data_IF_365348633135
#
_entry.id   IF_365348633135
#
_cell.length_a   1.000
_cell.length_b   1.000
_cell.length_c   1.000
_cell.angle_alpha   90.00
_cell.angle_beta   90.00
_cell.angle_gamma   90.00
#
_symmetry.space_group_name_H-M   'P 1'
#
loop_
_entity.id
_entity.type
_entity.pdbx_description
1 polymer ?
#
# COMPACT_ATOMS: atom_id res chain seq x y z
N UNK A 1 -2.32 51.58 -59.37
CA UNK A 1 -3.52 50.70 -59.62
C UNK A 1 -3.50 49.60 -59.25
N UNK A 2 -3.95 49.43 -57.73
CA UNK A 2 -4.79 48.67 -57.63
C UNK A 2 -4.65 47.24 -57.51
N UNK A 3 -4.83 46.30 -56.36
CA UNK A 3 -5.36 46.17 -54.84
C UNK A 3 -5.22 45.69 -54.21
N UNK A 4 -4.66 45.69 -52.67
CA UNK A 4 -4.55 45.40 -51.93
C UNK A 4 -6.57 45.50 -51.32
N UNK A 5 -7.12 44.48 -50.94
CA UNK A 5 -8.52 44.62 -50.34
C UNK A 5 -9.40 43.35 -50.65
N UNK A 6 -9.11 42.39 -50.06
CA UNK A 6 -9.64 41.47 -49.86
C UNK A 6 -9.54 40.51 -48.26
N UNK A 7 -9.39 41.24 -47.36
CA UNK A 7 -9.81 40.43 -45.76
C UNK A 7 -10.97 41.46 -45.49
N UNK A 8 -12.17 40.51 -44.97
CA UNK A 8 -13.15 41.52 -44.31
C UNK A 8 -14.22 40.72 -45.52
N UNK A 9 -14.66 39.73 -45.58
CA UNK A 9 -16.27 39.69 -46.02
C UNK A 9 -16.03 38.12 -46.37
N UNK A 10 -16.00 36.98 -45.14
CA UNK A 10 -16.94 35.73 -44.76
C UNK A 10 -16.57 34.66 -43.18
N UNK A 11 -16.58 36.26 -42.56
CA UNK A 11 -16.89 36.32 -41.15
C UNK A 11 -18.20 36.27 -40.79
N UNK A 12 -18.92 34.72 -41.30
CA UNK A 12 -20.26 35.23 -41.25
C UNK A 12 -21.17 33.89 -42.02
N UNK A 13 -21.64 32.44 -40.99
CA UNK A 13 -21.98 31.38 -42.08
C UNK A 13 -21.13 30.38 -41.68
N UNK A 14 -20.61 30.09 -40.94
CA UNK A 14 -20.98 28.46 -40.12
C UNK A 14 -20.82 27.86 -38.90
N UNK A 15 -21.80 28.68 -38.31
CA UNK A 15 -22.47 28.43 -36.27
C UNK A 15 -23.95 28.36 -36.73
N UNK A 16 -24.04 26.66 -36.59
CA UNK A 16 -24.93 26.67 -35.92
C UNK A 16 -25.05 25.17 -36.17
N UNK A 17 -25.59 24.29 -35.33
CA UNK A 17 -25.82 22.88 -35.65
C UNK A 17 -25.23 21.82 -34.72
N UNK A 18 -24.43 22.16 -33.41
CA UNK A 18 -24.39 21.05 -32.46
C UNK A 18 -25.53 20.74 -32.03
N UNK A 19 -26.39 19.82 -32.46
CA UNK A 19 -27.35 19.58 -31.81
C UNK A 19 -27.40 18.46 -30.50
N UNK A 20 -27.42 19.01 -29.11
CA UNK A 20 -27.13 18.17 -27.79
C UNK A 20 -28.62 17.86 -27.55
N UNK A 21 -28.17 16.19 -27.17
CA UNK A 21 -29.15 15.32 -27.20
C UNK A 21 -29.10 15.63 -25.26
N UNK A 22 -30.16 16.47 -24.50
CA UNK A 22 -30.33 16.31 -23.24
C UNK A 22 -31.43 15.43 -22.84
N UNK A 23 -30.85 14.76 -21.96
CA UNK A 23 -32.04 13.52 -21.15
C UNK A 23 -33.11 14.56 -20.38
N UNK A 24 -35.01 13.85 -20.67
CA UNK A 24 -35.57 14.69 -19.74
C UNK A 24 -35.38 14.39 -18.51
N UNK A 25 -35.67 15.50 -17.44
CA UNK A 25 -36.06 15.11 -16.26
C UNK A 25 -37.24 14.80 -15.99
N UNK A 26 -37.25 13.41 -15.70
CA UNK A 26 -38.23 12.58 -15.37
C UNK A 26 -39.51 13.09 -13.63
N UNK A 27 -40.54 13.79 -13.91
CA UNK A 27 -40.54 13.76 -12.50
C UNK A 27 -40.87 12.90 -11.36
N UNK A 28 -40.60 13.60 -10.54
CA UNK A 28 -40.74 12.68 -8.83
C UNK A 28 -42.82 12.60 -8.52
N UNK A 29 -42.82 11.57 -8.25
CA UNK A 29 -44.12 10.96 -7.88
C UNK A 29 -44.34 12.01 -6.38
N UNK A 30 -45.31 12.88 -6.09
CA UNK A 30 -45.72 13.50 -5.06
C UNK A 30 -46.86 12.51 -4.32
N UNK A 31 -46.35 11.96 -3.17
CA UNK A 31 -47.38 11.68 -2.29
C UNK A 31 -48.07 12.36 -1.27
N UNK A 32 -49.53 12.45 -1.29
CA UNK A 32 -50.82 12.72 -0.89
C UNK A 32 -50.85 12.67 0.29
N UNK A 33 -50.85 13.71 0.91
CA UNK A 33 -50.98 13.74 2.56
C UNK A 33 -52.25 12.60 3.19
N UNK A 34 -51.55 12.10 4.06
CA UNK A 34 -52.46 11.92 4.92
C UNK A 34 -53.26 12.10 6.05
N UNK A 35 -54.55 11.47 6.68
CA UNK A 35 -55.32 12.39 7.28
C UNK A 35 -55.22 11.82 8.84
N UNK A 36 -54.74 13.13 9.68
CA UNK A 36 -54.81 12.44 11.30
C UNK A 36 -56.17 12.07 11.80
N UNK A 37 -55.23 11.04 12.49
CA UNK A 37 -56.44 10.30 13.59
C UNK A 37 -56.97 11.14 14.46
N UNK A 38 -57.88 11.24 14.79
CA UNK A 38 -59.20 12.20 15.45
C UNK A 38 -58.71 11.31 17.39
N UNK A 39 -59.07 12.07 18.31
CA UNK A 39 -58.88 11.53 19.76
C UNK A 39 -60.50 11.04 20.13
N UNK A 40 -60.04 9.10 20.31
CA UNK A 40 -61.15 8.78 20.85
C UNK A 40 -61.48 8.44 22.03
N UNK A 41 -62.19 8.57 22.21
CA UNK A 41 -62.88 8.39 24.13
C UNK A 41 -62.35 7.63 24.84
N UNK A 42 -61.76 7.75 26.05
CA UNK A 42 -61.38 7.16 27.21
C UNK A 42 -62.48 6.59 28.13
N UNK A 43 -62.56 5.36 27.91
CA UNK A 43 -63.63 4.70 29.12
C UNK A 43 -63.01 4.45 30.37
N UNK A 44 -64.25 5.26 31.42
CA UNK A 44 -63.82 5.00 32.62
C UNK A 44 -64.42 3.56 33.38
N UNK A 45 -63.25 3.50 34.22
CA UNK A 45 -62.71 2.18 34.68
C UNK A 45 -63.90 2.44 36.05
N UNK A 46 -64.42 0.82 35.79
CA UNK A 46 -65.53 0.74 37.10
C UNK A 46 -64.71 -0.08 38.00
N UNK A 47 -64.84 0.30 39.13
CA UNK A 47 -64.12 -0.32 40.12
C UNK A 47 -64.46 -1.32 40.92
N UNK A 48 -63.89 -2.99 40.77
CA UNK A 48 -63.99 -4.08 41.32
C UNK A 48 -63.33 -3.98 42.75
N UNK A 49 -64.09 -4.47 43.69
CA UNK A 49 -63.01 -5.15 45.10
C UNK A 49 -63.03 -6.11 45.22
N UNK A 50 -61.79 -6.73 44.98
CA UNK A 50 -61.24 -7.98 45.16
C UNK A 50 -60.65 -8.39 46.73
N UNK A 51 -61.06 -9.19 47.25
CA UNK A 51 -60.81 -9.55 48.75
C UNK A 51 -59.38 -9.78 48.12
N UNK A 52 -58.54 -9.68 49.25
CA UNK A 52 -56.85 -9.27 49.43
C UNK A 52 -56.39 -10.75 49.87
N UNK A 53 -55.51 -11.50 49.23
CA UNK A 53 -54.81 -12.78 49.57
C UNK A 53 -53.59 -12.17 50.65
N UNK A 54 -53.91 -12.93 51.80
CA UNK A 54 -52.74 -13.07 52.66
C UNK A 54 -51.47 -12.66 52.32
N UNK A 55 -50.72 -12.35 51.67
CA UNK A 55 -49.27 -12.77 51.91
C UNK A 55 -48.22 -13.42 53.39
N UNK A 56 -48.34 -14.85 52.74
CA UNK A 56 -47.41 -15.44 53.75
C UNK A 56 -46.09 -14.91 52.90
N UNK A 57 -45.04 -14.78 53.80
CA UNK A 57 -43.57 -14.48 53.51
C UNK A 57 -42.92 -15.69 53.10
N UNK A 58 -42.47 -15.72 52.02
CA UNK A 58 -42.10 -16.38 51.33
C UNK A 58 -40.28 -15.71 51.64
N UNK A 59 -39.69 -16.62 51.79
CA UNK A 59 -38.10 -16.15 52.30
C UNK A 59 -37.41 -15.93 50.72
N UNK A 60 -37.28 -14.84 50.36
CA UNK A 60 -36.34 -14.33 49.33
C UNK A 60 -35.12 -14.89 49.29
N UNK A 61 -34.69 -15.71 48.28
CA UNK A 61 -33.33 -16.38 48.47
C UNK A 61 -32.94 -15.03 47.57
N UNK A 62 -31.40 -15.09 48.57
CA UNK A 62 -30.62 -13.83 47.97
C UNK A 62 -30.05 -13.97 46.94
N UNK A 63 -30.21 -13.39 45.95
CA UNK A 63 -28.96 -13.92 45.05
C UNK A 63 -27.56 -13.92 45.59
N UNK A 64 -26.94 -15.11 45.59
CA UNK A 64 -25.23 -15.25 45.37
C UNK A 64 -24.79 -14.81 44.68
N UNK A 65 -23.52 -13.75 44.71
CA UNK A 65 -23.27 -13.57 43.69
C UNK A 65 -22.34 -14.31 42.67
N UNK A 66 -22.58 -15.04 41.58
CA UNK A 66 -21.75 -15.46 41.23
C UNK A 66 -20.79 -14.84 40.51
N UNK A 67 -19.62 -15.10 40.94
CA UNK A 67 -18.51 -14.60 40.71
C UNK A 67 -18.19 -15.17 39.07
N UNK A 68 -18.43 -14.80 37.99
CA UNK A 68 -17.93 -14.84 36.65
C UNK A 68 -16.71 -14.94 36.69
N UNK A 69 -16.18 -15.80 36.42
CA UNK A 69 -14.23 -16.05 36.51
C UNK A 69 -14.57 -14.68 35.11
N UNK A 70 -13.20 -13.48 35.74
CA UNK A 70 -12.53 -12.22 34.78
C UNK A 70 -12.25 -13.49 33.84
N UNK A 71 -12.59 -12.77 32.66
CA UNK A 71 -11.82 -12.94 31.08
C UNK A 71 -10.49 -13.50 31.41
N UNK A 72 -9.96 -14.33 31.89
CA UNK A 72 -8.29 -14.38 31.71
C UNK A 72 -7.69 -13.85 30.63
N UNK A 73 -6.49 -13.23 30.79
CA UNK A 73 -6.04 -12.81 29.22
C UNK A 73 -5.58 -14.08 28.79
N UNK A 74 -6.12 -14.56 27.87
CA UNK A 74 -4.98 -15.68 26.69
C UNK A 74 -3.98 -15.21 26.56
N UNK A 75 -3.16 -16.12 26.85
CA UNK A 75 -1.55 -15.68 26.31
C UNK A 75 -1.53 -15.29 25.13
N UNK A 76 -1.38 -14.17 24.43
CA UNK A 76 -1.38 -13.66 23.44
C UNK A 76 0.23 -14.61 22.68
N UNK A 77 -0.39 -15.35 21.46
CA UNK A 77 0.81 -15.98 20.67
C UNK A 77 2.21 -15.23 21.16
N UNK A 78 3.28 -15.40 21.41
CA UNK A 78 4.58 -14.48 21.05
C UNK A 78 4.85 -15.36 19.96
N UNK A 79 5.13 -14.25 18.97
CA UNK A 79 5.61 -14.69 17.64
C UNK A 79 6.74 -15.62 17.86
N UNK A 80 6.73 -16.78 17.24
CA UNK A 80 7.72 -17.78 17.01
C UNK A 80 8.89 -17.16 16.42
N UNK A 81 10.21 -16.64 16.90
CA UNK A 81 11.28 -16.01 15.86
C UNK A 81 11.65 -17.10 14.82
N UNK A 82 11.64 -15.86 13.64
CA UNK A 82 11.90 -16.46 12.78
C UNK A 82 13.21 -16.80 12.28
N UNK A 83 14.43 -17.79 12.17
CA UNK A 83 15.87 -18.19 12.41
C UNK A 83 16.51 -17.33 11.11
N UNK A 84 17.37 -16.54 11.52
CA UNK A 84 18.30 -16.00 10.24
C UNK A 84 18.71 -17.13 9.39
N UNK A 85 18.42 -17.18 8.06
CA UNK A 85 18.57 -17.91 7.09
C UNK A 85 19.15 -17.15 5.87
N UNK A 86 19.86 -16.62 5.88
CA UNK A 86 20.54 -15.83 4.80
C UNK A 86 20.91 -16.43 3.41
N UNK A 87 20.35 -15.89 1.77
CA UNK A 87 20.15 -16.56 0.77
C UNK A 87 21.35 -16.37 0.36
N UNK A 88 22.14 -17.59 -0.42
CA UNK A 88 22.92 -17.85 -1.02
C UNK A 88 23.30 -17.19 -2.75
N UNK A 89 24.21 -16.68 -3.57
CA UNK A 89 24.34 -15.75 -4.47
C UNK A 89 24.47 -16.91 -5.36
N UNK A 90 24.37 -17.20 -6.35
CA UNK A 90 24.59 -17.62 -7.69
C UNK A 90 24.62 -17.20 -9.22
N UNK A 91 25.57 -17.94 -10.30
CA UNK A 91 25.64 -16.67 -11.22
C UNK A 91 24.43 -16.62 -11.84
N UNK A 92 24.56 -15.31 -12.02
CA UNK A 92 22.89 -14.52 -12.55
C UNK A 92 23.49 -13.61 -13.53
N UNK A 93 22.83 -13.19 -14.58
CA UNK A 93 23.67 -12.20 -15.71
C UNK A 93 22.04 -11.50 -16.27
N UNK A 94 22.32 -10.30 -16.11
CA UNK A 94 21.48 -9.82 -16.33
C UNK A 94 21.96 -8.63 -18.13
N UNK A 95 21.92 -9.42 -18.68
CA UNK A 95 22.43 -8.65 -19.82
C UNK A 95 23.62 -9.33 -20.05
N UNK A 96 24.78 -8.36 -20.02
CA UNK A 96 26.56 -8.06 -20.13
C UNK A 96 26.96 -8.29 -18.63
N UNK A 97 26.14 -7.60 -17.49
CA UNK A 97 26.28 -7.96 -16.43
C UNK A 97 26.04 -8.81 -15.33
N UNK A 98 26.70 -9.43 -14.85
CA UNK A 98 26.98 -10.12 -13.66
C UNK A 98 26.60 -9.71 -12.04
N UNK A 99 24.89 -10.51 -12.18
CA UNK A 99 24.09 -9.31 -10.84
C UNK A 99 25.10 -10.25 -9.66
N UNK A 100 25.42 -9.64 -8.41
CA UNK A 100 25.57 -9.55 -6.88
C UNK A 100 24.88 -8.99 -6.26
N UNK A 101 25.08 -8.98 -5.11
CA UNK A 101 24.18 -8.08 -3.88
C UNK A 101 24.22 -6.72 -3.79
N UNK A 102 25.17 -5.79 -4.84
CA UNK A 102 25.52 -4.23 -4.82
C UNK A 102 24.84 -3.63 -6.46
N UNK A 103 24.18 -4.71 -7.43
CA UNK A 103 23.54 -4.59 -8.36
C UNK A 103 22.30 -3.81 -8.07
N UNK A 104 22.22 -2.93 -9.42
CA UNK A 104 21.00 -1.99 -9.38
C UNK A 104 20.97 -1.70 -10.88
N UNK A 105 20.12 -1.20 -11.12
CA UNK A 105 19.73 -1.03 -12.23
C UNK A 105 18.58 0.43 -12.02
N UNK A 106 18.83 1.66 -12.71
CA UNK A 106 18.05 2.70 -12.91
C UNK A 106 16.64 2.62 -13.89
N UNK A 107 15.33 1.96 -13.71
CA UNK A 107 14.28 1.84 -14.58
C UNK A 107 13.61 3.63 -14.98
N UNK A 108 13.55 3.96 -14.26
CA UNK A 108 13.41 5.39 -14.62
C UNK A 108 13.75 6.72 -13.83
N UNK A 109 13.93 7.54 -15.18
CA UNK A 109 15.14 8.81 -14.95
C UNK A 109 14.56 9.67 -16.00
N UNK A 110 13.64 10.83 -14.71
CA UNK A 110 13.56 11.96 -15.64
C UNK A 110 14.80 13.67 -14.84
N UNK A 111 14.95 14.33 -15.86
CA UNK A 111 16.05 15.39 -15.49
C UNK A 111 15.29 16.93 -14.92
N UNK A 112 15.61 17.95 -14.37
CA UNK A 112 14.86 19.52 -14.67
C UNK A 112 16.12 19.67 -15.23
N UNK A 113 15.85 21.03 -15.75
CA UNK A 113 16.75 21.94 -16.33
C UNK A 113 17.74 22.12 -15.28
N UNK A 114 18.48 21.74 -14.30
CA UNK A 114 19.56 22.05 -13.43
C UNK A 114 20.14 20.46 -13.47
N UNK A 115 19.79 19.69 -14.39
CA UNK A 115 20.31 18.08 -14.30
C UNK A 115 20.19 17.31 -13.01
N UNK A 116 19.48 17.75 -12.47
CA UNK A 116 19.28 17.32 -11.36
C UNK A 116 17.82 16.38 -11.28
N UNK A 117 17.95 15.10 -10.68
CA UNK A 117 16.75 13.77 -10.72
C UNK A 117 15.78 14.49 -10.15
N UNK A 118 14.22 14.90 -11.23
CA UNK A 118 12.89 15.02 -11.05
C UNK A 118 12.45 14.20 -10.55
N UNK A 119 12.66 12.89 -11.26
CA UNK A 119 12.08 11.85 -11.17
C UNK A 119 13.18 10.33 -11.21
N UNK A 120 12.97 9.62 -10.24
CA UNK A 120 13.68 8.39 -10.44
C UNK A 120 13.03 7.30 -9.93
N UNK A 121 13.31 5.94 -10.54
CA UNK A 121 13.15 4.94 -9.83
C UNK A 121 14.24 3.34 -10.35
N UNK A 122 14.36 2.92 -9.42
CA UNK A 122 15.55 1.98 -9.74
C UNK A 122 14.99 0.76 -9.17
N UNK A 123 15.74 -0.30 -9.82
CA UNK A 123 15.78 -1.74 -9.20
C UNK A 123 16.90 -2.11 -8.40
N UNK A 124 16.75 -2.45 -7.47
CA UNK A 124 18.23 -3.33 -7.01
C UNK A 124 18.04 -5.00 -6.47
N UNK A 125 19.17 -6.09 -6.87
CA UNK A 125 19.02 -6.37 -5.82
C UNK A 125 19.75 -7.32 -4.68
N UNK A 126 18.92 -7.49 -3.76
CA UNK A 126 18.84 -8.21 -2.34
C UNK A 126 19.26 -9.30 -1.77
N UNK A 127 19.72 -9.55 -0.59
CA UNK A 127 19.61 -10.78 -0.18
C UNK A 127 18.77 -10.77 0.77
N UNK A 128 17.91 -11.79 0.74
CA UNK A 128 17.01 -12.30 1.67
C UNK A 128 17.96 -12.33 3.29
N UNK A 129 17.37 -12.15 4.44
CA UNK A 129 18.33 -12.56 5.29
C UNK A 129 17.80 -13.92 5.79
N UNK A 130 15.79 -14.17 5.92
CA UNK A 130 15.59 -15.07 6.41
C UNK A 130 14.18 -15.43 5.58
N UNK A 131 13.38 -16.00 6.19
CA UNK A 131 12.74 -16.27 4.69
C UNK A 131 10.93 -16.46 5.69
N UNK A 132 11.16 -15.26 6.27
CA UNK A 132 9.70 -15.07 7.02
C UNK A 132 9.32 -13.34 6.73
N UNK A 133 8.13 -13.02 6.87
CA UNK A 133 7.42 -11.67 6.55
C UNK A 133 7.38 -10.88 8.51
N UNK A 134 8.06 -9.94 8.41
CA UNK A 134 7.43 -9.43 9.43
C UNK A 134 6.53 -8.42 9.86
N UNK A 135 6.00 -7.52 10.54
CA UNK A 135 5.50 -6.46 10.58
C UNK A 135 5.93 -5.37 11.79
N UNK A 136 5.44 -4.42 11.77
CA UNK A 136 5.52 -3.57 12.66
C UNK A 136 4.79 -2.91 12.81
N UNK A 137 3.67 -2.02 13.83
CA UNK A 137 3.01 -0.64 13.83
C UNK A 137 3.57 0.42 13.74
N UNK A 138 3.10 1.39 12.85
CA UNK A 138 3.52 3.17 12.46
C UNK A 138 2.51 3.52 12.81
N UNK A 139 2.58 4.76 12.88
CA UNK A 139 1.55 6.57 12.99
C UNK A 139 2.36 6.48 11.73
N UNK A 140 1.37 7.02 10.71
CA UNK A 140 1.56 7.44 9.03
C UNK A 140 0.38 7.68 8.92
N UNK A 141 0.56 9.52 9.04
CA UNK A 141 -0.30 10.54 8.30
C UNK A 141 -1.64 10.48 9.41
N UNK A 142 -0.87 10.45 10.95
CA UNK A 142 -2.34 10.27 11.86
C UNK A 142 -3.14 8.78 12.02
N UNK A 143 -3.05 7.84 11.11
CA UNK A 143 -3.00 6.44 11.18
C UNK A 143 -2.54 5.75 11.32
N UNK A 144 -2.89 5.06 12.44
CA UNK A 144 -2.00 3.07 12.75
C UNK A 144 -2.11 2.38 11.24
N UNK A 145 -0.61 2.18 11.36
CA UNK A 145 -0.30 1.29 10.42
C UNK A 145 0.35 0.14 10.31
N UNK A 146 -0.10 -1.19 10.17
CA UNK A 146 0.82 -2.39 10.48
C UNK A 146 1.28 -2.28 9.26
N UNK A 147 2.79 -2.18 8.87
CA UNK A 147 3.44 -2.31 7.99
C UNK A 147 4.17 -3.83 8.33
N UNK A 148 3.82 -4.40 6.85
CA UNK A 148 4.40 -6.02 6.61
C UNK A 148 6.56 -5.66 5.98
N UNK A 149 7.32 -6.14 5.86
CA UNK A 149 8.34 -6.30 5.58
C UNK A 149 9.03 -7.33 5.51
N UNK A 150 9.89 -7.93 4.26
CA UNK A 150 11.54 -8.77 4.48
C UNK A 150 12.57 -8.25 5.11
N UNK A 151 12.83 -8.97 5.62
CA UNK A 151 14.45 -8.71 6.53
C UNK A 151 15.64 -8.99 5.16
N UNK A 152 15.96 -8.22 4.72
CA UNK A 152 17.23 -7.98 3.21
C UNK A 152 18.50 -6.92 3.84
N UNK A 153 19.66 -7.61 3.14
CA UNK A 153 20.80 -6.88 2.97
C UNK A 153 20.65 -6.71 1.42
N UNK A 154 21.34 -5.17 0.78
CA UNK A 154 22.20 -4.59 -0.01
C UNK A 154 23.54 -4.19 0.20
N UNK A 155 24.35 -4.53 -1.14
CA UNK A 155 25.68 -4.17 -0.93
C UNK A 155 25.93 -2.86 -1.14
N UNK A 156 26.08 -2.06 -0.17
CA UNK A 156 26.58 -0.37 -0.66
C UNK A 156 28.07 -0.47 -0.71
N UNK A 157 28.63 -0.33 -2.12
CA UNK A 157 29.87 -0.49 -2.36
C UNK A 157 31.19 -1.12 -1.22
N UNK A 158 31.19 -2.33 -1.17
CA UNK A 158 31.60 -3.42 -0.22
C UNK A 158 31.25 -3.63 1.40
N UNK A 159 29.93 -2.92 1.43
CA UNK A 159 29.46 -2.48 2.74
C UNK A 159 27.99 -3.57 2.69
N UNK A 160 27.36 -4.67 3.13
CA UNK A 160 26.58 -4.73 3.41
C UNK A 160 25.54 -4.58 4.68
N UNK A 161 24.75 -3.72 4.26
CA UNK A 161 23.96 -2.92 5.05
C UNK A 161 22.55 -3.80 5.21
N UNK A 162 21.94 -4.33 5.94
CA UNK A 162 20.63 -5.22 6.28
C UNK A 162 19.35 -3.77 6.75
N UNK A 163 18.00 -3.83 5.89
CA UNK A 163 17.55 -3.08 5.98
C UNK A 163 15.53 -3.49 5.57
N UNK A 164 14.85 -3.16 5.75
CA UNK A 164 13.59 -3.53 5.52
C UNK A 164 13.22 -3.03 4.35
N UNK A 165 12.89 -4.30 3.41
CA UNK A 165 12.08 -4.34 2.33
C UNK A 165 10.56 -4.40 2.56
N UNK A 166 9.74 -3.03 2.01
CA UNK A 166 8.46 -2.98 2.44
C UNK A 166 7.64 -3.48 1.54
N UNK A 167 6.86 -4.63 1.75
CA UNK A 167 5.50 -5.39 0.74
C UNK A 167 4.49 -4.78 0.95
N UNK A 168 4.04 -4.12 1.90
CA UNK A 168 2.54 -4.23 1.93
C UNK A 168 2.09 -3.07 3.62
N UNK A 169 1.18 -2.21 3.58
CA UNK A 169 0.31 -2.52 4.97
C UNK A 169 -0.93 -2.29 5.04
N UNK A 170 -1.34 -2.30 6.33
CA UNK A 170 -3.04 -2.33 6.64
C UNK A 170 -3.35 -1.43 7.74
N UNK A 171 -4.13 -0.79 7.16
CA UNK A 171 -4.67 0.45 8.67
C UNK A 171 -5.32 -0.07 9.64
N UNK A 172 -4.37 0.01 11.10
CA UNK A 172 -4.86 -0.91 12.50
C UNK A 172 -3.08 -1.13 12.80
N UNK A 173 -3.31 -1.39 13.95
CA UNK A 173 -2.17 -1.83 14.66
C UNK A 173 -2.36 -3.17 14.99
N UNK A 174 -1.01 -4.16 14.94
CA UNK A 174 -0.55 -5.19 15.18
C UNK A 174 -0.98 -6.55 14.48
N UNK A 175 -1.60 -6.40 13.24
CA UNK A 175 -2.27 -7.25 12.74
C UNK A 175 -1.50 -8.36 12.00
N UNK A 176 -1.92 -9.28 12.56
CA UNK A 176 -1.45 -10.39 11.76
C UNK A 176 -2.28 -11.22 10.45
N UNK A 177 -0.80 -11.39 9.80
CA UNK A 177 -0.94 -12.37 8.60
C UNK A 177 -2.52 -13.03 8.08
N UNK A 178 -2.41 -13.74 9.19
CA UNK A 178 -3.26 -14.92 8.72
C UNK A 178 -5.05 -14.09 9.31
N UNK A 179 -5.30 -13.33 9.84
CA UNK A 179 -6.14 -12.28 10.28
C UNK A 179 -6.72 -10.96 9.40
N UNK A 180 -5.35 -10.81 8.12
CA UNK A 180 -5.69 -10.04 7.37
C UNK A 180 -6.94 -10.00 6.31
N UNK A 181 -8.04 -8.80 6.01
CA UNK A 181 -9.11 -8.44 5.31
C UNK A 181 -8.66 -8.83 3.81
N UNK A 182 -9.42 -9.69 3.18
CA UNK A 182 -9.23 -9.76 1.61
C UNK A 182 -9.60 -8.55 0.60
N UNK A 183 -8.61 -7.48 0.71
CA UNK A 183 -8.06 -6.14 0.51
C UNK A 183 -7.16 -6.50 -0.62
N UNK A 184 -6.90 -5.52 -1.56
CA UNK A 184 -5.94 -5.06 -2.50
C UNK A 184 -4.41 -4.98 -1.52
N UNK A 185 -4.39 -4.43 -0.38
CA UNK A 185 -3.54 -4.21 -0.07
C UNK A 185 -3.08 -5.76 0.78
N UNK A 186 -3.86 -6.70 0.63
CA UNK A 186 -2.94 -8.36 1.08
C UNK A 186 -2.24 -9.02 -0.19
N UNK A 187 -2.26 -8.35 -1.55
CA UNK A 187 -2.15 -8.74 -2.94
C UNK A 187 -0.08 -8.01 -2.58
N UNK A 188 0.62 -8.70 -3.25
CA UNK A 188 2.37 -8.10 -3.99
C UNK A 188 2.26 -8.74 -5.49
N UNK A 189 2.70 -7.99 -6.24
CA UNK A 189 3.05 -8.72 -7.52
C UNK A 189 4.24 -9.06 -7.55
N UNK A 190 4.28 -10.42 -8.20
CA UNK A 190 5.45 -11.19 -8.09
C UNK A 190 5.87 -11.43 -9.40
N UNK A 191 7.21 -11.45 -9.88
CA UNK A 191 7.30 -12.69 -11.05
C UNK A 191 8.21 -13.28 -10.79
N UNK A 192 8.46 -14.66 -11.01
CA UNK A 192 9.11 -15.69 -10.74
C UNK A 192 10.32 -16.13 -11.89
N UNK A 193 11.51 -16.21 -11.83
CA UNK A 193 12.17 -16.82 -13.11
C UNK A 193 12.93 -17.60 -12.18
N UNK A 194 13.89 -18.33 -13.26
CA UNK A 194 14.91 -19.48 -13.38
C UNK A 194 16.41 -18.73 -13.78
N UNK A 195 17.68 -18.86 -13.23
CA UNK A 195 18.62 -18.14 -13.85
C UNK A 195 19.14 -18.85 -15.16
N UNK A 196 18.14 -19.96 -15.89
CA UNK A 196 18.69 -20.70 -17.31
C UNK A 196 17.47 -19.82 -18.08
N UNK A 197 16.83 -18.90 -17.84
CA UNK A 197 16.25 -17.95 -18.75
C UNK A 197 16.49 -16.79 -18.82
N UNK A 198 16.40 -15.77 -19.62
CA UNK A 198 17.18 -14.60 -20.24
C UNK A 198 16.77 -13.78 -19.32
N UNK A 199 17.66 -13.09 -17.95
CA UNK A 199 17.06 -12.05 -17.00
C UNK A 199 17.65 -10.64 -17.59
N UNK A 200 16.31 -10.25 -18.72
CA UNK A 200 16.25 -8.57 -18.81
C UNK A 200 15.91 -7.74 -17.99
N UNK A 201 16.20 -7.12 -17.12
CA UNK A 201 15.52 -6.55 -15.50
C UNK A 201 14.96 -4.88 -16.17
N UNK A 202 15.26 -4.47 -17.36
CA UNK A 202 15.12 -2.99 -18.04
C UNK A 202 13.93 -3.58 -19.11
N UNK A 203 13.64 -5.02 -19.63
CA UNK A 203 12.47 -4.85 -19.93
C UNK A 203 10.77 -5.62 -19.07
N UNK A 204 11.43 -6.03 -18.16
CA UNK A 204 10.84 -6.59 -16.77
C UNK A 204 10.29 -5.04 -16.39
N UNK A 205 10.72 -4.06 -15.99
CA UNK A 205 10.59 -2.67 -15.63
C UNK A 205 9.81 -1.83 -16.52
N UNK A 206 9.86 -2.40 -18.44
CA UNK A 206 8.51 -1.60 -19.08
C UNK A 206 7.49 -2.49 -19.33
N UNK A 207 7.44 -3.81 -18.66
CA UNK A 207 6.27 -4.52 -18.95
C UNK A 207 5.73 -4.08 -17.88
N UNK A 208 6.32 -3.96 -16.28
CA UNK A 208 5.24 -3.49 -15.70
C UNK A 208 4.72 -2.08 -15.53
N UNK A 209 5.51 -1.24 -16.96
CA UNK A 209 4.74 0.10 -17.05
C UNK A 209 3.12 -0.18 -17.73
N UNK A 210 3.13 -1.25 -18.47
CA UNK A 210 1.82 -1.88 -19.32
C UNK A 210 0.80 -1.65 -18.86
N UNK A 211 -0.47 -1.39 -18.77
CA UNK A 211 -1.52 -1.31 -18.46
C UNK A 211 -1.88 -2.43 -18.31
N UNK A 212 -2.58 -2.63 -17.01
CA UNK A 212 -3.16 -4.13 -16.36
C UNK A 212 -3.72 -4.89 -17.41
N UNK A 213 -4.25 -5.24 -18.08
CA UNK A 213 -4.48 -6.68 -18.44
C UNK A 213 -3.55 -7.10 -19.67
N UNK A 214 -2.14 -6.23 -19.94
CA UNK A 214 -1.03 -6.70 -20.69
C UNK A 214 -0.13 -7.16 -19.54
N UNK A 215 -0.11 -6.58 -18.38
CA UNK A 215 0.64 -6.96 -17.11
C UNK A 215 0.01 -7.95 -16.05
N UNK A 216 -1.17 -8.14 -16.33
CA UNK A 216 -1.50 -9.56 -15.44
C UNK A 216 -0.72 -11.11 -16.08
N UNK A 217 -0.55 -11.45 -17.28
CA UNK A 217 -0.01 -12.58 -17.72
C UNK A 217 1.89 -12.35 -17.32
N UNK A 218 2.01 -11.28 -17.27
CA UNK A 218 3.63 -11.29 -16.63
C UNK A 218 4.23 -10.88 -15.19
N UNK A 219 3.22 -10.82 -14.52
CA UNK A 219 3.13 -10.57 -12.95
C UNK A 219 2.27 -11.63 -12.51
N UNK A 220 2.55 -12.67 -11.80
CA UNK A 220 1.47 -12.90 -10.75
C UNK A 220 1.03 -11.66 -9.15
N UNK A 221 -0.20 -11.89 -9.08
CA UNK A 221 -0.78 -11.37 -7.89
C UNK A 221 -0.85 -12.40 -7.06
N UNK A 222 -0.26 -12.19 -6.25
CA UNK A 222 -0.46 -13.43 -5.10
C UNK A 222 -0.49 -12.53 -3.35
N UNK A 223 -1.34 -13.62 -2.53
CA UNK A 223 -1.88 -12.95 -1.32
C UNK A 223 -0.27 -12.91 -0.62
N UNK A 224 0.12 -12.39 0.54
CA UNK A 224 1.11 -12.22 1.74
C UNK A 224 1.15 -13.52 2.06
N UNK A 225 -0.16 -14.43 2.52
CA UNK A 225 0.19 -15.66 3.30
C UNK A 225 0.83 -16.48 2.19
N UNK A 226 -0.57 -16.49 0.71
CA UNK A 226 0.69 -17.14 0.02
C UNK A 226 2.29 -16.93 -0.03
N UNK A 227 2.55 -15.55 -0.41
CA UNK A 227 3.91 -15.37 -0.35
C UNK A 227 4.86 -15.71 0.90
N UNK A 228 4.44 -15.89 2.03
CA UNK A 228 4.70 -16.17 3.06
C UNK A 228 5.10 -18.00 3.09
N UNK A 229 4.46 -18.34 2.31
CA UNK A 229 4.50 -20.23 2.10
C UNK A 229 5.40 -20.50 1.28
N UNK A 230 5.51 -19.50 0.11
CA UNK A 230 6.32 -19.51 -0.91
C UNK A 230 7.83 -19.59 -0.25
N UNK A 231 8.20 -18.39 0.09
CA UNK A 231 9.44 -17.68 1.12
C UNK A 231 9.93 -19.30 1.86
N UNK A 232 9.05 -19.75 2.60
CA UNK A 232 9.51 -20.84 3.29
C UNK A 232 9.89 -22.30 2.27
N UNK A 233 9.45 -22.17 1.41
CA UNK A 233 9.59 -23.42 0.17
C UNK A 233 10.61 -22.69 -0.54
N UNK A 234 11.10 -21.32 -0.48
CA UNK A 234 12.60 -21.28 -1.36
C UNK A 234 14.03 -21.89 -1.17
N UNK A 235 14.85 -21.89 -2.33
CA UNK A 235 15.81 -22.61 -2.37
C UNK A 235 16.63 -21.97 -1.59
N UNK A 236 18.27 -22.35 -1.03
CA UNK A 236 19.08 -21.38 -0.42
C UNK A 236 19.68 -20.59 -0.82
N UNK A 237 19.32 -20.77 -2.39
CA UNK A 237 20.33 -20.02 -3.57
C UNK A 237 18.95 -19.53 -4.02
N UNK A 238 18.60 -18.13 -3.97
CA UNK A 238 17.77 -17.10 -4.43
C UNK A 238 18.42 -15.76 -4.38
N UNK A 239 18.21 -15.03 -5.47
CA UNK A 239 18.24 -13.68 -5.76
C UNK A 239 16.54 -13.08 -6.02
N UNK A 240 16.72 -11.92 -4.70
CA UNK A 240 15.15 -11.23 -4.89
C UNK A 240 16.05 -9.71 -5.73
N UNK A 241 14.82 -9.09 -6.01
CA UNK A 241 15.09 -8.03 -6.63
C UNK A 241 13.25 -7.20 -6.06
N UNK A 242 13.60 -5.55 -6.14
CA UNK A 242 12.67 -5.25 -5.78
C UNK A 242 12.79 -4.11 -6.98
N UNK A 243 12.00 -3.39 -7.41
CA UNK A 243 11.79 -1.97 -8.27
C UNK A 243 10.80 -0.78 -7.51
N UNK A 244 11.16 0.14 -7.17
CA UNK A 244 10.15 1.28 -6.73
C UNK A 244 10.77 2.78 -7.07
N UNK A 245 9.58 3.53 -7.34
CA UNK A 245 10.24 4.97 -7.46
C UNK A 245 11.07 5.90 -6.28
N UNK A 246 11.90 5.89 -6.35
CA UNK A 246 12.99 6.29 -5.18
C UNK A 246 12.63 8.13 -5.06
N UNK A 247 12.87 9.04 -6.11
CA UNK A 247 12.33 10.34 -6.19
C UNK A 247 10.76 10.56 -7.20
N UNK A 248 10.29 11.30 -6.57
CA UNK A 248 9.18 11.70 -6.96
C UNK A 248 8.61 13.20 -7.64
N UNK A 249 7.90 13.56 -8.46
CA UNK A 249 8.19 14.83 -8.82
C UNK A 249 7.16 15.71 -8.22
N UNK A 250 7.14 16.70 -7.99
CA UNK A 250 6.35 17.89 -6.74
C UNK A 250 5.21 17.69 -7.11
N UNK A 251 4.95 17.64 -8.07
CA UNK A 251 3.63 17.52 -9.08
C UNK A 251 2.71 16.45 -8.44
N UNK A 252 3.05 15.36 -8.26
CA UNK A 252 2.43 14.53 -7.36
C UNK A 252 2.71 13.73 -5.99
N UNK A 253 3.34 15.09 -5.39
CA UNK A 253 2.95 14.75 -3.88
C UNK A 253 1.82 14.41 -3.00
N UNK A 254 0.54 15.51 -3.94
CA UNK A 254 -0.49 15.77 -3.42
C UNK A 254 -1.42 14.69 -3.37
N UNK A 255 -1.05 13.90 -4.64
CA UNK A 255 -1.79 12.60 -4.76
C UNK A 255 -1.29 11.66 -3.99
N UNK A 256 -0.03 11.34 -3.79
CA UNK A 256 0.61 10.09 -2.79
C UNK A 256 0.47 10.74 -1.48
N UNK A 257 -0.09 11.95 -1.05
CA UNK A 257 -0.40 12.11 0.06
C UNK A 257 -1.93 11.31 0.41
N UNK A 258 -2.71 11.52 -0.69
CA UNK A 258 -3.99 11.23 -0.38
C UNK A 258 -4.12 9.49 -0.71
N UNK A 259 -3.54 9.30 -1.82
CA UNK A 259 -2.87 7.91 -1.53
C UNK A 259 -2.46 6.96 -0.42
N UNK A 260 -1.76 7.71 0.33
CA UNK A 260 -1.46 7.01 1.55
C UNK A 260 -2.67 6.99 2.72
N UNK A 261 -3.60 8.51 2.22
CA UNK A 261 -4.45 8.53 3.53
C UNK A 261 -5.51 7.28 3.35
N UNK A 262 -5.76 6.59 1.68
CA UNK A 262 -6.88 6.24 1.26
C UNK A 262 -6.39 4.80 1.75
N UNK A 263 -5.32 4.28 0.56
CA UNK A 263 -4.86 3.23 0.70
C UNK A 263 -3.68 2.62 1.69
N UNK A 264 -3.97 1.79 2.51
CA UNK A 264 -2.72 1.35 3.40
C UNK A 264 -1.21 0.83 2.73
N UNK A 265 -1.62 0.28 1.69
CA UNK A 265 -0.47 -0.04 1.33
C UNK A 265 0.49 0.46 0.62
N UNK A 266 -0.04 1.90 -0.16
CA UNK A 266 0.62 3.17 -0.47
C UNK A 266 1.19 4.20 0.92
N UNK A 267 0.07 3.57 1.67
CA UNK A 267 0.84 4.19 2.85
C UNK A 267 2.51 3.58 3.38
N UNK A 268 2.09 2.37 3.71
CA UNK A 268 3.36 1.78 3.99
C UNK A 268 4.69 1.88 2.81
N UNK A 269 4.30 1.96 1.61
CA UNK A 269 5.57 2.10 0.41
C UNK A 269 5.72 3.07 0.49
N UNK A 270 5.06 4.49 0.42
CA UNK A 270 5.46 5.47 -0.14
C UNK A 270 6.42 6.30 1.14
N UNK A 271 5.53 6.25 2.15
CA UNK A 271 6.00 7.17 3.55
C UNK A 271 7.11 7.19 3.90
N UNK A 272 8.30 5.94 3.72
CA UNK A 272 9.84 6.35 3.71
C UNK A 272 10.51 7.06 2.73
N UNK A 273 9.78 7.58 1.65
CA UNK A 273 10.20 8.56 0.78
C UNK A 273 9.99 9.92 0.73
N UNK A 274 8.84 9.78 1.96
CA UNK A 274 7.84 11.57 1.87
C UNK A 274 8.55 12.00 3.21
N UNK A 275 8.95 13.39 2.74
CA UNK A 275 9.02 14.62 4.41
C UNK A 275 8.01 15.37 4.68
N UNK A 276 7.37 14.84 5.67
CA UNK A 276 6.46 16.00 5.61
C UNK A 276 6.61 17.06 7.57
N UNK A 277 6.21 17.66 6.93
CA UNK A 277 6.37 19.71 7.83
C UNK A 277 5.45 19.44 9.11
N UNK A 278 5.69 20.06 10.15
CA UNK A 278 4.52 19.60 11.63
C UNK A 278 3.24 20.51 11.11
N UNK A 279 2.70 20.61 9.78
CA UNK A 279 1.67 21.05 9.38
C UNK A 279 0.99 19.82 8.68
N UNK A 280 1.65 18.55 8.15
CA UNK A 280 1.89 17.76 7.26
C UNK A 280 1.76 18.18 5.95
N UNK A 281 2.46 19.32 5.35
CA UNK A 281 2.45 19.53 4.31
C UNK A 281 4.06 18.73 3.98
N UNK A 282 3.96 17.89 2.47
CA UNK A 282 5.46 17.83 1.90
C UNK A 282 6.17 19.00 1.05
N UNK A 283 7.32 18.76 1.77
CA UNK A 283 8.46 19.61 1.74
C UNK A 283 9.50 19.68 0.36
N UNK A 284 9.71 17.80 0.62
CA UNK A 284 10.92 17.91 0.14
C UNK A 284 11.13 15.58 0.06
N UNK A 285 12.10 15.59 -0.97
CA UNK A 285 12.35 14.09 -0.73
C UNK A 285 12.82 13.58 0.25
N UNK A 286 12.81 12.46 1.28
CA UNK A 286 13.23 12.33 2.45
C UNK A 286 14.56 11.98 2.62
N UNK A 287 15.54 12.45 3.55
CA UNK A 287 16.48 11.61 3.64
C UNK A 287 17.16 10.29 3.07
N UNK A 288 16.15 9.47 3.22
CA UNK A 288 16.13 8.28 2.97
C UNK A 288 16.05 8.37 1.12
N UNK A 289 15.20 8.92 0.85
CA UNK A 289 15.29 8.76 -0.66
C UNK A 289 16.13 9.69 -1.57
N UNK A 290 16.88 10.50 -0.54
CA UNK A 290 18.38 11.33 -1.27
C UNK A 290 19.49 9.76 -1.06
N UNK A 291 19.43 9.56 -0.22
CA UNK A 291 20.41 8.37 0.14
C UNK A 291 20.47 7.54 -0.98
N UNK A 292 18.98 6.83 -1.32
CA UNK A 292 19.23 5.65 -2.16
C UNK A 292 19.83 6.44 -3.83
N UNK A 293 19.07 7.79 -3.93
CA UNK A 293 19.52 8.61 -4.95
C UNK A 293 20.95 8.76 -5.43
N UNK A 294 21.26 9.19 -4.42
CA UNK A 294 23.06 9.61 -4.06
C UNK A 294 23.80 8.36 -4.46
N UNK A 295 23.04 6.92 -3.93
CA UNK A 295 24.00 5.83 -3.98
C UNK A 295 23.77 5.36 -5.73
N UNK A 296 22.48 5.04 -6.10
CA UNK A 296 22.55 4.90 -7.46
C UNK A 296 23.06 5.87 -8.71
N UNK A 297 22.77 7.18 -8.31
CA UNK A 297 23.10 8.01 -9.72
C UNK A 297 24.57 8.18 -9.22
N UNK A 298 24.76 8.88 -7.87
CA UNK A 298 26.24 9.22 -7.79
C UNK A 298 27.18 8.75 -6.83
N UNK A 299 27.26 7.43 -6.99
CA UNK A 299 27.86 6.69 -6.32
C UNK A 299 28.08 6.91 -4.76
N UNK A 300 27.53 7.08 -4.02
CA UNK A 300 27.95 7.69 -2.88
C UNK A 300 27.58 6.33 -1.73
N UNK A 301 27.85 6.82 -0.56
CA UNK A 301 27.85 5.55 0.60
C UNK A 301 27.02 6.39 1.01
N UNK A 302 26.21 5.27 1.78
CA UNK A 302 24.96 5.79 2.88
C UNK A 302 24.77 6.13 3.69
N UNK A 303 24.27 7.17 4.19
CA UNK A 303 25.06 8.38 5.30
C UNK A 303 24.89 7.74 6.90
N UNK A 304 25.74 7.73 8.18
CA UNK A 304 25.86 7.03 8.63
C UNK A 304 24.15 6.75 9.91
N UNK A 305 23.63 8.10 9.79
CA UNK A 305 22.68 7.86 10.69
C UNK A 305 21.36 7.29 10.14
N UNK A 306 22.15 6.85 8.91
CA UNK A 306 20.73 6.14 8.20
C UNK A 306 20.88 5.03 8.12
N UNK A 307 22.27 4.31 8.48
CA UNK A 307 22.59 3.22 8.01
C UNK A 307 21.56 1.89 8.31
N UNK A 308 21.36 1.94 9.83
CA UNK A 308 20.41 1.31 10.62
C UNK A 308 19.42 0.96 10.63
N UNK A 309 18.52 2.16 9.56
CA UNK A 309 17.31 2.44 9.25
C UNK A 309 16.57 2.31 7.90
N UNK A 310 17.65 1.93 7.34
CA UNK A 310 17.48 1.57 5.93
C UNK A 310 15.96 1.44 5.44
N UNK A 311 15.27 1.78 4.56
CA UNK A 311 13.96 1.29 4.22
C UNK A 311 14.28 1.47 2.41
N UNK A 312 13.60 0.07 1.67
CA UNK A 312 13.53 0.43 0.42
C UNK A 312 11.54 -0.18 0.12
N UNK A 313 10.83 0.16 -0.44
CA UNK A 313 9.72 -0.32 -1.26
C UNK A 313 10.10 -1.28 -2.03
N UNK A 314 9.07 -2.37 -2.32
CA UNK A 314 8.47 -3.21 -3.90
C UNK A 314 7.35 -2.28 -4.25
N UNK A 315 6.93 -2.20 -5.32
CA UNK A 315 6.10 -2.12 -6.30
C UNK A 315 5.51 -2.97 -6.84
N UNK A 316 6.85 -3.94 -6.75
CA UNK A 316 7.00 -5.60 -7.59
C UNK A 316 8.21 -6.29 -6.77
N UNK A 317 7.98 -7.49 -7.24
CA UNK A 317 9.39 -8.65 -6.59
C UNK A 317 9.59 -9.15 -8.09
N UNK A 318 11.05 -9.45 -8.48
CA UNK A 318 11.50 -10.68 -8.99
C UNK A 318 11.94 -11.53 -7.93
N UNK A 319 11.42 -12.73 -8.46
CA UNK A 319 12.51 -14.46 -7.51
C UNK A 319 12.88 -14.57 -8.46
N UNK A 320 14.48 -14.69 -8.61
CA UNK A 320 15.20 -15.65 -9.47
C UNK A 320 15.90 -16.59 -8.61
N UNK A 321 15.34 -17.81 -8.90
CA UNK A 321 16.21 -19.12 -8.52
C UNK A 321 16.98 -20.26 -9.53
N UNK A 322 17.73 -20.91 -8.89
CA UNK A 322 18.89 -21.46 -10.18
C UNK A 322 18.05 -22.37 -11.27
#
# INVERSE_FOLDING_TARGET
MKSALSHILWFGLILTLTASCAPQPQGRPTLTPSPVPSATFTPQPTATFTLVPSATPTETLTPTPTTSPFPTATSTLTATPIPDYPAKLFPLVAGNITVDWSYSLITNRVLDDAGTARELSAMFAFRLLDRGIHHETRTILDNEVTVYYLRVSHDFRGKPIELKLILTGFFGADLAIAGLPADGAAYISLRQQRAGQMFEPWLIAQDWRLPIEKRKPLFETILLSDFERLLAKLPESVILFADHPIIWRPDNFLQAKLDMQRLSASAARYNPFFEYDMFGLNQSAAPMAKAWRDHVVDQQSIPVDLADKLEFSADYLILVTP
#
